data_IF_545525989402
#
_entry.id   IF_545525989402
#
_cell.length_a   1.000
_cell.length_b   1.000
_cell.length_c   1.000
_cell.angle_alpha   90.00
_cell.angle_beta   90.00
_cell.angle_gamma   90.00
#
_symmetry.space_group_name_H-M   'P 1'
#
loop_
_entity.id
_entity.type
_entity.pdbx_description
1 polymer ?
#
# COMPACT_ATOMS: atom_id res chain seq x y z
N UNK A 1 7.43 -4.19 13.85
CA UNK A 1 8.62 -5.38 13.55
C UNK A 1 9.45 -6.35 14.88
N UNK A 2 9.32 -5.26 15.93
CA UNK A 2 10.09 -5.72 17.46
C UNK A 2 9.71 -6.70 18.02
N UNK A 3 7.89 -6.59 18.34
CA UNK A 3 7.63 -7.76 18.89
C UNK A 3 8.11 -9.66 18.24
N UNK A 4 8.14 -9.19 16.66
CA UNK A 4 8.05 -10.88 16.62
C UNK A 4 9.60 -11.25 16.88
N UNK A 5 10.27 -10.28 16.31
CA UNK A 5 11.76 -10.48 16.70
C UNK A 5 12.17 -10.66 18.20
N UNK A 6 11.48 -10.47 19.02
CA UNK A 6 11.79 -10.36 20.70
C UNK A 6 10.78 -11.84 20.99
N UNK A 7 10.15 -12.73 20.03
CA UNK A 7 9.20 -13.47 20.31
C UNK A 7 8.01 -13.36 21.19
N UNK A 8 7.34 -12.20 21.62
CA UNK A 8 6.35 -11.50 22.19
C UNK A 8 5.51 -11.70 21.11
N UNK A 9 5.80 -11.95 19.89
CA UNK A 9 4.26 -12.41 18.87
C UNK A 9 4.51 -13.00 17.78
N UNK A 10 4.37 -13.55 17.28
CA UNK A 10 4.43 -14.94 15.81
C UNK A 10 3.49 -14.27 14.43
N UNK A 11 4.23 -13.72 13.65
CA UNK A 11 3.78 -13.49 12.53
C UNK A 11 3.37 -14.75 11.88
N UNK A 12 2.06 -14.92 11.51
CA UNK A 12 1.41 -16.58 10.64
C UNK A 12 1.38 -15.89 9.59
N UNK A 13 1.28 -14.90 8.73
CA UNK A 13 0.92 -14.61 7.37
C UNK A 13 1.37 -12.95 7.39
N UNK A 14 1.47 -12.35 5.68
CA UNK A 14 1.42 -10.90 5.50
C UNK A 14 0.05 -10.93 4.47
N UNK A 15 -0.59 -9.57 4.46
CA UNK A 15 -1.53 -9.78 3.36
C UNK A 15 -0.63 -8.51 1.93
N UNK A 16 0.75 -8.29 2.18
CA UNK A 16 1.28 -8.37 0.73
C UNK A 16 1.01 -9.33 -0.44
N UNK A 17 1.32 -8.56 -1.10
CA UNK A 17 1.54 -9.38 -2.64
C UNK A 17 2.48 -10.26 -3.18
N UNK A 18 3.72 -10.15 -1.71
CA UNK A 18 4.73 -10.74 -1.79
C UNK A 18 5.53 -10.60 -0.55
N UNK A 19 6.21 -11.63 -0.22
CA UNK A 19 7.12 -11.84 1.01
C UNK A 19 7.84 -10.46 1.68
N UNK A 20 7.83 -9.95 2.41
CA UNK A 20 8.64 -8.72 3.12
C UNK A 20 9.89 -9.02 3.36
N UNK A 21 10.84 -8.32 2.87
CA UNK A 21 12.68 -8.80 3.26
C UNK A 21 13.23 -8.47 5.15
N UNK A 22 11.90 -8.10 5.43
CA UNK A 22 12.12 -8.56 7.15
C UNK A 22 11.76 -9.17 7.78
N UNK A 23 10.86 -10.62 7.22
CA UNK A 23 10.95 -11.78 7.59
C UNK A 23 10.01 -12.58 6.37
N UNK A 24 11.20 -12.75 5.72
CA UNK A 24 11.15 -13.81 4.61
C UNK A 24 10.86 -15.00 4.78
N UNK A 25 10.98 -15.78 5.75
CA UNK A 25 10.20 -17.05 6.67
C UNK A 25 8.57 -16.88 6.81
N UNK A 26 7.95 -15.75 6.55
CA UNK A 26 6.85 -15.14 6.60
C UNK A 26 5.87 -15.59 5.59
N UNK A 27 5.17 -16.63 5.57
CA UNK A 27 4.28 -16.35 4.06
C UNK A 27 3.57 -15.21 4.09
N UNK A 28 2.81 -15.11 2.74
CA UNK A 28 2.03 -14.44 2.22
C UNK A 28 0.34 -14.84 2.64
N UNK A 29 -0.74 -13.84 2.75
CA UNK A 29 -2.02 -14.69 2.53
C UNK A 29 -2.20 -16.04 1.86
N UNK A 30 -1.77 -15.35 0.56
CA UNK A 30 -2.14 -16.05 -0.77
C UNK A 30 -1.41 -17.02 -0.93
N UNK A 31 -0.20 -17.50 -0.73
CA UNK A 31 0.44 -18.49 -0.29
C UNK A 31 -0.34 -19.41 0.84
N UNK A 32 -0.85 -18.93 1.96
CA UNK A 32 -1.49 -19.46 2.64
C UNK A 32 -3.07 -20.30 2.08
N UNK A 33 -3.15 -19.86 1.13
CA UNK A 33 -4.09 -20.16 1.16
C UNK A 33 -5.85 -19.57 0.60
N UNK A 34 -5.39 -18.09 0.84
CA UNK A 34 -6.27 -16.92 1.08
C UNK A 34 -6.22 -15.87 -0.04
N UNK A 35 -6.24 -16.33 -1.43
CA UNK A 35 -5.75 -15.28 -2.87
C UNK A 35 -6.26 -14.55 -2.52
N UNK A 36 -7.67 -13.78 -2.12
CA UNK A 36 -8.13 -12.85 -2.16
C UNK A 36 -7.91 -11.96 -1.14
N UNK A 37 -6.72 -12.24 -0.46
CA UNK A 37 -6.53 -11.94 0.85
C UNK A 37 -5.27 -10.48 0.91
N UNK A 38 -4.72 -10.25 -0.58
CA UNK A 38 -3.91 -9.42 -0.55
C UNK A 38 -4.39 -7.59 -0.73
N UNK A 39 -3.97 -7.44 0.30
CA UNK A 39 -4.40 -5.95 1.32
C UNK A 39 -2.90 -5.14 1.27
N UNK A 40 -3.46 -3.95 0.71
CA UNK A 40 -1.90 -3.33 1.04
C UNK A 40 -2.33 -1.58 1.59
N UNK A 41 -1.41 -1.44 2.14
CA UNK A 41 -1.62 0.09 2.61
C UNK A 41 -1.24 1.36 1.31
N UNK A 42 -2.68 1.97 0.74
CA UNK A 42 -2.01 3.30 0.27
C UNK A 42 -1.73 4.58 0.84
N UNK A 43 -0.74 4.80 0.13
CA UNK A 43 -0.15 6.30 0.43
C UNK A 43 -0.38 7.21 -0.79
N UNK A 44 -0.92 8.33 -1.08
CA UNK A 44 -1.12 9.50 -1.62
C UNK A 44 -1.11 11.10 -1.63
N UNK A 45 -0.99 11.38 -2.10
CA UNK A 45 -1.07 13.33 -2.67
C UNK A 45 -1.92 13.67 -3.52
N UNK A 46 -2.91 14.32 -2.79
CA UNK A 46 -4.14 15.23 -3.43
C UNK A 46 -4.36 16.21 -4.01
N UNK A 47 -4.67 17.37 -4.51
CA UNK A 47 -4.63 18.50 -4.92
C UNK A 47 -5.96 18.71 -5.08
N UNK A 48 -6.61 20.14 -4.65
CA UNK A 48 -8.06 20.74 -4.98
C UNK A 48 -8.59 20.46 -6.20
N UNK A 49 -9.09 20.33 -6.07
CA UNK A 49 -10.22 20.91 -7.93
C UNK A 49 -10.25 21.99 -8.34
N UNK A 50 -9.17 22.09 -9.45
CA UNK A 50 -9.21 23.50 -10.53
C UNK A 50 -7.75 23.94 -9.72
N UNK A 51 -7.09 22.66 -9.56
CA UNK A 51 -5.31 23.10 -9.36
C UNK A 51 -4.72 23.56 -10.74
N UNK A 52 -3.93 24.34 -10.97
CA UNK A 52 -3.50 24.55 -12.57
C UNK A 52 -2.67 23.16 -13.00
N UNK A 53 -2.80 23.25 -14.34
CA UNK A 53 -2.09 21.85 -14.84
C UNK A 53 -0.91 21.56 -14.88
N UNK A 54 0.32 22.82 -14.26
CA UNK A 54 1.51 23.25 -14.45
C UNK A 54 2.01 23.04 -13.35
N UNK A 55 1.11 23.07 -11.99
CA UNK A 55 1.38 22.83 -11.22
C UNK A 55 1.14 21.55 -10.27
N UNK A 56 0.34 20.56 -10.89
CA UNK A 56 0.17 19.11 -10.96
C UNK A 56 1.07 18.33 -11.61
N UNK A 57 1.63 18.73 -13.09
CA UNK A 57 2.97 18.34 -13.19
C UNK A 57 3.99 18.61 -12.58
N UNK A 58 4.11 19.60 -12.31
CA UNK A 58 5.31 19.79 -11.56
C UNK A 58 5.52 19.16 -10.19
N UNK A 59 4.49 19.30 -9.36
CA UNK A 59 4.10 18.29 -8.18
C UNK A 59 4.55 16.72 -8.49
N UNK A 60 3.96 15.65 -9.55
CA UNK A 60 3.72 14.51 -9.67
C UNK A 60 4.95 13.97 -10.22
N UNK A 61 6.09 15.21 -10.92
CA UNK A 61 7.05 14.85 -11.20
C UNK A 61 8.08 14.74 -9.63
N UNK A 62 8.23 15.81 -9.26
CA UNK A 62 8.74 15.65 -8.08
C UNK A 62 8.76 14.74 -7.19
N UNK A 63 7.28 14.21 -6.70
CA UNK A 63 7.01 13.08 -6.14
C UNK A 63 7.47 12.13 -6.61
N UNK A 64 7.36 11.77 -7.78
CA UNK A 64 7.86 10.32 -8.52
C UNK A 64 9.23 10.37 -7.84
N UNK A 65 10.02 11.83 -8.21
CA UNK A 65 11.37 11.22 -8.54
C UNK A 65 12.02 11.07 -6.75
N UNK A 66 11.06 11.58 -5.90
CA UNK A 66 11.17 11.38 -4.84
C UNK A 66 10.74 9.59 -4.31
N UNK A 67 9.45 9.44 -4.76
CA UNK A 67 9.56 7.82 -4.18
C UNK A 67 9.99 6.75 -4.88
N UNK A 68 11.02 7.31 -6.29
CA UNK A 68 11.97 6.24 -6.88
C UNK A 68 13.20 6.39 -6.03
N UNK A 69 13.68 7.79 -5.03
CA UNK A 69 15.27 7.60 -4.33
C UNK A 69 14.97 6.51 -3.68
N UNK A 70 16.80 6.27 -3.82
CA UNK A 70 17.16 5.25 -2.83
C UNK A 70 16.88 5.11 -1.40
N UNK A 71 16.68 6.07 -0.92
CA UNK A 71 16.66 6.81 0.40
C UNK A 71 15.52 6.48 1.14
N UNK A 72 14.46 7.34 0.01
CA UNK A 72 13.21 7.01 0.11
C UNK A 72 12.18 5.15 0.37
N UNK A 73 13.25 4.56 -0.82
CA UNK A 73 12.98 3.18 -1.03
C UNK A 73 13.65 2.44 0.41
N UNK A 74 14.46 2.69 1.04
CA UNK A 74 14.79 1.98 2.18
C UNK A 74 14.30 2.26 3.53
N UNK A 75 13.67 3.84 3.46
CA UNK A 75 12.92 4.18 4.51
C UNK A 75 11.52 2.57 4.61
N UNK A 76 10.82 3.09 3.24
CA UNK A 76 10.01 2.12 3.16
C UNK A 76 9.77 0.93 3.64
N UNK A 77 10.99 -0.01 3.35
CA UNK A 77 11.15 -1.35 3.51
C UNK A 77 11.68 -1.28 5.14
N UNK A 78 12.44 0.06 5.52
CA UNK A 78 12.67 -0.05 7.05
C UNK A 78 11.39 -0.68 8.14
N UNK A 79 10.34 0.04 7.98
CA UNK A 79 9.01 0.48 8.21
C UNK A 79 7.82 -0.68 7.67
N UNK A 80 8.69 -1.71 7.06
CA UNK A 80 8.00 -3.19 6.80
C UNK A 80 6.62 -2.56 5.23
N UNK A 81 6.97 -1.60 5.09
CA UNK A 81 6.20 -1.41 3.90
C UNK A 81 6.60 -1.71 2.62
N UNK A 82 6.20 -2.13 1.08
CA UNK A 82 6.84 -2.78 0.16
C UNK A 82 6.83 -1.71 -0.78
N UNK A 83 8.08 -1.21 -1.31
CA UNK A 83 8.01 -0.25 -2.43
C UNK A 83 7.27 -0.32 -3.62
N UNK A 84 6.59 0.12 -4.31
CA UNK A 84 5.50 0.21 -5.52
C UNK A 84 6.26 1.36 -6.44
N UNK A 85 5.95 0.64 -8.06
CA UNK A 85 5.98 1.89 -8.91
C UNK A 85 4.51 3.03 -8.79
N UNK A 86 4.83 4.38 -8.64
CA UNK A 86 4.06 5.50 -8.36
C UNK A 86 3.28 5.41 -9.87
N UNK A 87 1.79 5.64 -9.11
CA UNK A 87 0.89 5.88 -10.00
C UNK A 87 -0.14 7.44 -10.12
N UNK A 88 -0.01 7.96 -10.90
CA UNK A 88 -0.30 9.23 -11.42
C UNK A 88 -1.83 9.47 -11.80
N UNK A 89 -1.88 10.79 -11.68
CA UNK A 89 -2.93 11.17 -13.19
C UNK A 89 -4.30 10.27 -13.05
N UNK A 90 -4.72 9.59 -14.29
CA UNK A 90 -5.81 8.89 -14.19
C UNK A 90 -5.58 7.80 -13.57
N UNK A 91 -4.60 7.04 -14.00
CA UNK A 91 -4.36 5.55 -13.28
C UNK A 91 -4.04 5.49 -11.81
N UNK A 92 -3.69 6.85 -11.33
CA UNK A 92 -4.30 6.52 -9.90
C UNK A 92 -5.41 6.53 -9.30
N UNK A 93 -6.50 7.73 -10.21
CA UNK A 93 -7.30 7.93 -10.03
C UNK A 93 -8.58 6.55 -10.40
N UNK A 94 -7.94 5.76 -11.07
CA UNK A 94 -8.29 4.21 -11.48
C UNK A 94 -8.44 3.54 -10.90
N UNK A 95 -6.90 3.50 -9.57
CA UNK A 95 -6.90 2.54 -8.21
C UNK A 95 -7.62 2.64 -7.00
N UNK A 96 -7.64 3.95 -7.26
CA UNK A 96 -8.73 4.74 -6.15
C UNK A 96 -9.75 4.26 -5.69
N UNK A 97 -10.21 4.42 -7.14
CA UNK A 97 -11.86 3.46 -7.37
C UNK A 97 -11.92 2.55 -7.37
N UNK A 98 -11.38 1.61 -7.52
CA UNK A 98 -10.98 0.19 -7.87
C UNK A 98 -10.92 -0.71 -6.34
N UNK A 99 -10.14 0.02 -5.08
CA UNK A 99 -10.03 0.14 -4.34
C UNK A 99 -10.99 0.37 -2.94
N UNK A 100 -11.29 1.23 -3.24
CA UNK A 100 -12.94 2.05 -2.87
C UNK A 100 -13.83 1.10 -2.79
N UNK A 101 -14.27 0.28 -4.00
CA UNK A 101 -14.89 -0.52 -4.05
C UNK A 101 -15.12 -2.17 -3.51
N UNK A 102 -13.31 -2.57 -3.47
CA UNK A 102 -12.90 -3.55 -3.08
C UNK A 102 -13.14 -3.56 -1.75
N UNK A 103 -12.99 -2.36 -1.05
CA UNK A 103 -13.11 -2.53 0.71
C UNK A 103 -14.16 -2.10 1.05
N UNK A 104 -15.17 -1.50 0.16
CA UNK A 104 -16.54 -1.68 0.87
C UNK A 104 -17.35 -2.89 0.81
N UNK A 105 -16.76 -3.75 -0.60
CA UNK A 105 -17.20 -4.85 -0.54
C UNK A 105 -16.92 -5.71 0.76
N UNK A 106 -15.60 -5.64 1.12
CA UNK A 106 -15.12 -6.38 2.44
C UNK A 106 -15.68 -5.96 3.37
N UNK A 107 -16.14 -4.83 3.89
CA UNK A 107 -16.32 -4.19 5.07
C UNK A 107 -18.23 -4.86 4.93
N UNK A 108 -18.82 -4.52 3.76
CA UNK A 108 -20.54 -5.52 3.90
C UNK A 108 -20.25 -6.85 4.39
N UNK A 109 -19.14 -7.47 3.76
CA UNK A 109 -19.46 -9.02 4.05
C UNK A 109 -18.51 -9.31 5.41
N UNK A 110 -17.72 -8.41 5.86
CA UNK A 110 -17.28 -8.45 7.24
C UNK A 110 -18.63 -7.87 8.57
N UNK A 111 -19.98 -7.56 7.74
CA UNK A 111 -21.25 -7.00 8.67
C UNK A 111 -20.53 -5.88 9.29
N UNK A 112 -20.02 -4.84 8.69
CA UNK A 112 -19.87 -3.50 9.02
C UNK A 112 -20.78 -2.33 8.71
N UNK A 113 -21.32 -1.64 9.04
CA UNK A 113 -22.95 -1.00 9.29
C UNK A 113 -22.11 0.38 9.12
N UNK A 114 -22.08 0.82 7.34
CA UNK A 114 -22.10 2.82 7.73
C UNK A 114 -23.08 3.52 8.63
N UNK A 115 -22.20 3.99 9.83
CA UNK A 115 -23.19 4.69 10.30
C UNK A 115 -23.43 6.21 9.41
#
# INVERSE_FOLDING_TARGET
MPRHKSGQARALAITGGTRTPLMPEVPTMAESGFEDMVLGALFGVMVPAGTPREAIDRLSKDLIAVSQSAEFRKRLVDIGQEPTEPLTGEAFGRYISNEARRWRELAVMAGVKDE
#
